data_IF_657396337140
#
_entry.id   IF_657396337140
#
_cell.length_a   1.000
_cell.length_b   1.000
_cell.length_c   1.000
_cell.angle_alpha   90.00
_cell.angle_beta   90.00
_cell.angle_gamma   90.00
#
_symmetry.space_group_name_H-M   'P 1'
#
loop_
_entity.id
_entity.type
_entity.pdbx_description
1 polymer ?
#
# COMPACT_ATOMS: atom_id res chain seq x y z
N UNK A 1 4.72 10.93 5.38
CA UNK A 1 4.55 9.90 5.01
C UNK A 1 6.00 9.15 3.55
N UNK A 2 6.44 8.25 3.97
CA UNK A 2 7.13 7.32 3.07
C UNK A 2 7.29 6.21 2.71
N UNK A 3 6.92 6.02 1.34
CA UNK A 3 7.13 4.28 1.24
C UNK A 3 8.04 3.98 -0.15
N UNK A 4 8.35 2.66 -0.51
CA UNK A 4 9.58 2.31 -1.15
C UNK A 4 9.57 3.12 -2.70
N UNK A 5 9.52 3.40 -3.51
CA UNK A 5 9.34 3.99 -4.69
C UNK A 5 9.03 2.69 -5.82
N UNK A 6 9.40 1.23 -5.78
CA UNK A 6 9.31 0.47 -6.20
C UNK A 6 9.45 -1.03 -5.43
N UNK A 7 9.01 -2.27 -5.50
CA UNK A 7 9.32 -3.53 -5.25
C UNK A 7 8.88 -4.08 -6.28
N UNK A 8 9.46 -5.77 -6.27
CA UNK A 8 9.11 -6.76 -7.29
C UNK A 8 9.35 -8.00 -6.43
N UNK A 9 8.41 -8.71 -6.78
CA UNK A 9 8.24 -10.23 -6.12
C UNK A 9 7.92 -11.18 -7.43
N UNK A 10 8.50 -11.97 -7.38
CA UNK A 10 8.16 -13.23 -8.26
C UNK A 10 6.76 -13.98 -7.75
N UNK A 11 5.80 -14.53 -8.82
CA UNK A 11 4.42 -15.13 -8.50
C UNK A 11 4.82 -16.14 -6.95
N UNK A 12 3.99 -15.90 -6.56
CA UNK A 12 3.89 -16.71 -5.26
C UNK A 12 4.52 -16.12 -3.97
N UNK A 13 5.52 -15.33 -3.85
CA UNK A 13 6.37 -14.75 -3.05
C UNK A 13 4.94 -13.76 -2.44
N UNK A 14 5.03 -13.47 -1.04
CA UNK A 14 4.57 -12.44 -0.05
C UNK A 14 5.85 -11.08 -0.32
N UNK A 15 5.67 -10.05 -0.46
CA UNK A 15 6.55 -8.95 -0.06
C UNK A 15 6.21 -8.18 0.91
N UNK A 16 6.66 -7.52 1.82
CA UNK A 16 5.97 -6.18 2.61
C UNK A 16 6.34 -5.00 2.46
N UNK A 17 5.01 -4.28 2.04
CA UNK A 17 5.44 -2.78 1.57
C UNK A 17 5.43 -1.92 2.73
N UNK A 18 6.27 -1.38 2.97
CA UNK A 18 6.02 -0.20 4.19
C UNK A 18 6.06 0.94 4.22
N UNK A 19 5.56 1.67 5.17
CA UNK A 19 4.20 3.09 5.09
C UNK A 19 5.12 3.63 6.68
N UNK A 20 6.00 4.88 6.42
CA UNK A 20 6.81 5.16 7.73
C UNK A 20 6.14 6.52 8.20
N UNK A 21 6.08 7.16 9.23
CA UNK A 21 5.52 8.80 9.17
C UNK A 21 3.83 9.30 9.08
N UNK A 22 3.19 8.25 9.40
CA UNK A 22 1.93 8.68 9.74
C UNK A 22 1.95 8.22 11.16
N UNK A 23 1.02 9.29 11.83
CA UNK A 23 0.84 9.78 13.18
C UNK A 23 -0.67 9.14 13.49
N UNK A 24 -1.07 9.15 12.41
CA UNK A 24 -2.88 8.47 12.27
C UNK A 24 -3.11 6.93 12.66
N UNK A 25 -4.02 6.79 13.37
CA UNK A 25 -4.55 5.31 13.47
C UNK A 25 -5.41 4.88 11.76
N UNK A 26 -5.45 5.74 11.33
CA UNK A 26 -6.89 6.01 10.02
C UNK A 26 -5.63 5.67 8.58
N UNK A 27 -4.76 4.86 8.34
CA UNK A 27 -3.71 4.46 7.64
C UNK A 27 -4.17 3.62 6.40
N UNK A 28 -4.79 3.66 5.49
CA UNK A 28 -5.02 3.05 4.00
C UNK A 28 -3.95 2.56 2.98
N UNK A 29 -4.43 1.46 2.41
CA UNK A 29 -3.46 1.07 1.44
C UNK A 29 -4.23 0.94 0.15
N UNK A 30 -3.81 2.35 -0.90
CA UNK A 30 -4.53 2.41 -2.17
C UNK A 30 -3.42 1.71 -3.03
N UNK A 31 -4.73 0.92 -4.16
CA UNK A 31 -3.70 0.26 -5.10
C UNK A 31 -4.33 0.98 -6.58
N UNK A 32 -3.43 1.51 -7.38
CA UNK A 32 -3.85 2.24 -9.03
C UNK A 32 -2.75 1.18 -10.00
N UNK A 33 -3.78 0.42 -10.60
CA UNK A 33 -3.45 -0.76 -11.71
C UNK A 33 -3.11 0.28 -12.89
N UNK A 34 -3.67 1.23 -13.18
CA UNK A 34 -3.23 2.04 -14.72
C UNK A 34 -2.86 3.62 -14.35
N UNK A 35 -2.42 3.78 -14.91
CA UNK A 35 -1.81 5.17 -14.58
C UNK A 35 -2.88 6.71 -14.96
N UNK A 36 -3.61 7.17 -14.15
CA UNK A 36 -4.18 8.26 -14.63
C UNK A 36 -5.76 7.38 -13.73
N UNK A 37 -6.01 6.37 -13.70
CA UNK A 37 -7.37 5.58 -13.23
C UNK A 37 -7.53 6.11 -11.51
N UNK A 38 -8.72 6.09 -11.17
CA UNK A 38 -8.99 6.39 -9.66
C UNK A 38 -8.38 5.39 -8.75
N UNK A 39 -7.48 5.70 -7.60
CA UNK A 39 -7.21 4.30 -6.62
C UNK A 39 -8.03 3.16 -5.99
N UNK A 40 -7.91 2.31 -5.79
CA UNK A 40 -8.66 1.46 -5.10
C UNK A 40 -8.46 0.88 -4.14
N UNK A 41 -9.30 1.11 -2.55
CA UNK A 41 -8.85 0.79 -1.29
C UNK A 41 -8.26 -0.81 -1.54
N UNK A 42 -7.39 -1.11 -1.12
CA UNK A 42 -7.21 -2.60 -0.83
C UNK A 42 -6.90 -2.91 0.76
N UNK A 43 -6.89 -2.73 1.54
CA UNK A 43 -6.62 -2.23 3.27
C UNK A 43 -6.79 -0.89 4.07
N UNK A 44 -7.90 -1.16 4.62
CA UNK A 44 -8.33 -0.06 5.12
C UNK A 44 -7.86 -0.59 6.97
N UNK A 45 -7.15 0.83 7.49
CA UNK A 45 -6.77 0.79 8.75
C UNK A 45 -4.92 0.18 8.97
N UNK A 46 -4.61 0.54 9.79
CA UNK A 46 -3.57 -0.63 10.03
C UNK A 46 -3.48 -1.89 10.31
N UNK A 47 -4.69 -2.59 10.55
CA UNK A 47 -4.71 -3.59 10.86
C UNK A 47 -5.87 -4.50 10.54
N UNK A 48 -6.98 -4.21 9.57
CA UNK A 48 -8.00 -4.60 9.62
C UNK A 48 -7.95 -4.69 7.64
N UNK A 49 -7.64 -6.59 7.15
CA UNK A 49 -7.77 -6.77 6.30
C UNK A 49 -9.19 -7.23 5.71
#
# INVERSE_FOLDING_TARGET
VTQPPSVSANLGQTIPITCSGSSYNYAGWDQQKVPGTAPVTVIYSSNQR
#
